data_IF_239159388814
#
_entry.id   IF_239159388814
#
_cell.length_a   1.000
_cell.length_b   1.000
_cell.length_c   1.000
_cell.angle_alpha   90.00
_cell.angle_beta   90.00
_cell.angle_gamma   90.00
#
_symmetry.space_group_name_H-M   'P 1'
#
loop_
_entity.id
_entity.type
_entity.pdbx_description
1 polymer ?
#
# COMPACT_ATOMS: atom_id res chain seq x y z
N UNK A 1 -12.76 13.59 -8.14
CA UNK A 1 -12.29 12.12 -8.01
C UNK A 1 -10.35 11.88 -8.64
N UNK A 2 -9.83 12.23 -7.70
CA UNK A 2 -7.99 12.67 -7.86
C UNK A 2 -7.67 11.45 -8.73
N UNK A 3 -6.65 11.58 -9.43
CA UNK A 3 -5.89 10.32 -10.51
C UNK A 3 -4.73 10.55 -9.51
N UNK A 4 -4.39 9.18 -9.70
CA UNK A 4 -2.87 8.62 -9.51
C UNK A 4 -1.92 9.17 -10.81
N UNK A 5 -0.75 9.81 -10.40
CA UNK A 5 0.06 10.09 -11.79
C UNK A 5 0.83 8.63 -12.53
N UNK A 6 0.89 8.97 -13.67
CA UNK A 6 1.26 7.60 -14.66
C UNK A 6 2.44 6.87 -13.94
N UNK A 7 3.23 7.44 -13.40
CA UNK A 7 4.61 7.11 -12.72
C UNK A 7 3.96 6.28 -11.55
N UNK A 8 3.49 7.01 -10.29
CA UNK A 8 2.99 6.18 -9.23
C UNK A 8 2.06 4.70 -9.88
N UNK A 9 1.58 4.89 -10.89
CA UNK A 9 0.32 4.13 -11.18
C UNK A 9 1.49 2.96 -11.66
N UNK A 10 2.35 2.87 -12.35
CA UNK A 10 3.72 1.93 -12.28
C UNK A 10 3.72 1.51 -11.62
N UNK A 11 4.49 2.36 -11.01
CA UNK A 11 5.17 1.51 -9.67
C UNK A 11 4.54 1.00 -8.54
N UNK A 12 2.99 1.26 -8.61
CA UNK A 12 2.48 0.97 -7.48
C UNK A 12 1.75 -0.74 -7.83
N UNK A 13 1.68 -0.43 -9.11
CA UNK A 13 1.36 -1.43 -10.16
C UNK A 13 2.08 -2.90 -9.69
N UNK A 14 3.29 -2.21 -10.14
CA UNK A 14 4.12 -3.36 -9.93
C UNK A 14 4.41 -3.74 -9.19
N UNK A 15 4.30 -2.90 -7.86
CA UNK A 15 4.33 -3.87 -6.51
C UNK A 15 2.82 -4.91 -6.40
N UNK A 16 1.97 -4.15 -6.97
CA UNK A 16 1.03 -4.90 -6.33
C UNK A 16 0.90 -6.60 -7.13
N UNK A 17 1.19 -6.25 -8.38
CA UNK A 17 1.72 -7.67 -9.28
C UNK A 17 2.87 -8.85 -8.56
N UNK A 18 3.70 -8.08 -7.78
CA UNK A 18 4.77 -8.80 -6.63
C UNK A 18 3.58 -9.55 -5.39
N UNK A 19 2.90 -8.93 -5.16
CA UNK A 19 2.45 -9.24 -3.73
C UNK A 19 1.24 -10.41 -4.34
N UNK A 20 0.42 -10.13 -5.41
CA UNK A 20 -0.22 -10.79 -6.08
C UNK A 20 0.63 -12.65 -6.14
N UNK A 21 1.72 -12.16 -6.61
CA UNK A 21 2.45 -13.43 -6.45
C UNK A 21 3.10 -14.34 -5.46
N UNK A 22 3.13 -13.46 -4.34
CA UNK A 22 2.93 -13.78 -2.91
C UNK A 22 1.92 -14.55 -2.20
N UNK A 23 0.51 -13.72 -2.56
CA UNK A 23 -0.65 -14.64 -2.23
C UNK A 23 -1.20 -16.06 -3.31
N UNK A 24 -0.89 -15.89 -4.36
CA UNK A 24 -0.90 -17.10 -5.12
C UNK A 24 0.12 -18.19 -3.99
N UNK A 25 1.63 -18.33 -4.02
CA UNK A 25 2.35 -18.41 -3.15
C UNK A 25 2.01 -19.29 -2.10
N UNK A 26 1.17 -18.42 -1.10
CA UNK A 26 0.67 -18.91 -0.50
C UNK A 26 -0.75 -19.73 -0.24
N UNK A 27 -1.39 -19.39 -1.41
CA UNK A 27 -3.09 -20.78 -1.41
C UNK A 27 -2.11 -22.03 -2.19
N UNK A 28 -0.88 -22.17 -2.81
CA UNK A 28 -0.02 -23.08 -3.12
C UNK A 28 0.67 -24.00 -1.91
N UNK A 29 1.00 -22.84 -1.35
CA UNK A 29 1.40 -23.65 0.35
C UNK A 29 0.10 -24.37 1.11
N UNK A 30 -0.77 -23.80 1.29
CA UNK A 30 -1.86 -24.30 1.89
C UNK A 30 -2.41 -25.22 1.50
N UNK A 31 -2.28 -25.78 0.11
CA UNK A 31 -2.77 -26.64 -0.71
C UNK A 31 -1.67 -27.84 -0.91
N UNK A 32 -0.26 -27.77 -0.50
CA UNK A 32 0.09 -28.66 -0.15
C UNK A 32 0.93 -29.02 1.07
N UNK A 33 -0.36 -28.61 2.06
CA UNK A 33 -0.14 -29.01 3.07
C UNK A 33 1.61 -28.49 4.07
N UNK A 34 1.75 -27.56 3.47
CA UNK A 34 2.95 -26.85 3.94
C UNK A 34 2.97 -26.30 5.45
N UNK A 35 3.97 -26.78 6.33
CA UNK A 35 4.37 -26.50 7.75
C UNK A 35 3.65 -24.96 8.01
N UNK A 36 2.81 -24.48 8.67
CA UNK A 36 1.99 -23.82 9.65
C UNK A 36 3.70 -22.52 9.83
N UNK A 37 4.37 -22.78 10.14
CA UNK A 37 5.70 -21.64 10.65
C UNK A 37 5.57 -20.98 9.15
N UNK A 38 6.35 -22.21 8.16
CA UNK A 38 6.57 -21.54 6.86
C UNK A 38 5.22 -20.97 5.92
N UNK A 39 4.15 -21.09 6.28
CA UNK A 39 2.71 -20.38 5.87
C UNK A 39 2.57 -19.16 6.42
N UNK A 40 2.86 -18.71 7.82
CA UNK A 40 2.53 -17.85 8.57
C UNK A 40 4.38 -16.70 8.24
N UNK A 41 5.23 -17.16 7.86
CA UNK A 41 6.55 -16.50 7.88
C UNK A 41 6.26 -15.82 6.07
N UNK A 42 5.73 -16.75 5.73
CA UNK A 42 4.94 -16.06 3.84
C UNK A 42 4.17 -14.91 3.69
N UNK A 43 3.22 -15.28 4.99
CA UNK A 43 2.36 -14.80 4.98
C UNK A 43 2.66 -13.13 5.75
N UNK A 44 3.33 -13.16 6.47
CA UNK A 44 3.99 -11.62 7.19
C UNK A 44 4.63 -11.02 6.46
N UNK A 45 5.41 -11.65 5.33
CA UNK A 45 6.08 -11.13 4.04
C UNK A 45 5.26 -10.14 3.30
N UNK A 46 4.33 -11.09 2.73
CA UNK A 46 2.69 -10.34 1.98
C UNK A 46 2.36 -9.02 2.52
N UNK A 47 2.26 -9.25 4.06
CA UNK A 47 1.69 -8.28 4.95
C UNK A 47 2.20 -6.74 4.77
N UNK A 48 3.42 -7.36 5.22
CA UNK A 48 4.63 -6.03 5.26
C UNK A 48 4.83 -5.15 3.66
N UNK A 49 5.24 -6.21 2.59
CA UNK A 49 5.37 -5.73 1.44
C UNK A 49 3.80 -5.17 0.74
N UNK A 50 2.66 -5.44 1.73
CA UNK A 50 1.14 -4.38 1.63
C UNK A 50 1.54 -3.41 2.39
N UNK A 51 1.70 -2.89 3.54
CA UNK A 51 1.83 -2.20 4.20
C UNK A 51 2.67 -1.37 3.26
N UNK A 52 4.39 -1.69 3.12
CA UNK A 52 5.00 -0.93 2.47
C UNK A 52 4.56 0.36 1.20
N UNK A 53 3.42 -0.57 0.70
CA UNK A 53 2.83 -0.18 -1.27
C UNK A 53 1.63 0.80 -0.74
N UNK A 54 1.36 0.73 0.48
CA UNK A 54 0.20 1.56 1.27
C UNK A 54 0.90 2.87 1.57
N UNK A 55 2.20 2.81 2.39
CA UNK A 55 2.86 3.42 2.88
C UNK A 55 3.16 5.11 1.90
N UNK A 56 3.77 4.27 0.30
CA UNK A 56 4.21 4.71 -0.92
C UNK A 56 3.16 5.69 -1.09
N UNK A 57 1.58 5.16 -1.23
CA UNK A 57 0.66 5.72 -1.50
C UNK A 57 0.17 6.91 -0.62
N UNK A 58 -0.06 6.97 0.82
CA UNK A 58 -0.31 8.04 1.35
C UNK A 58 0.91 9.02 1.23
N UNK A 59 2.34 8.68 1.38
CA UNK A 59 3.68 9.54 0.90
C UNK A 59 2.97 10.41 -0.43
N UNK A 60 3.01 9.47 -1.76
CA UNK A 60 2.09 10.55 -2.94
C UNK A 60 1.32 11.14 -2.66
N UNK A 61 0.14 11.22 -1.71
CA UNK A 61 -0.61 11.93 -1.15
C UNK A 61 -0.71 13.10 -0.63
N UNK A 62 0.58 12.83 0.31
CA UNK A 62 0.89 14.07 1.61
C UNK A 62 2.28 15.33 0.31
N UNK A 63 3.06 14.18 -0.58
CA UNK A 63 3.85 15.19 -1.67
C UNK A 63 2.76 15.97 -2.46
N UNK A 64 2.11 15.53 -3.09
CA UNK A 64 1.06 16.75 -3.68
C UNK A 64 0.23 17.67 -3.62
N UNK A 65 -0.19 17.38 -1.89
CA UNK A 65 -0.25 18.99 -1.26
C UNK A 65 0.67 19.74 -0.59
N UNK A 66 1.77 19.38 -0.41
CA UNK A 66 3.15 20.27 -0.21
C UNK A 66 3.57 21.23 -1.51
N UNK A 67 2.97 20.60 -2.68
CA UNK A 67 3.31 20.94 -4.00
C UNK A 67 2.11 22.43 -4.63
N UNK A 68 1.03 22.26 -3.74
CA UNK A 68 0.11 23.89 -3.87
C UNK A 68 0.29 24.79 -3.09
N UNK A 69 1.81 25.60 -3.11
CA UNK A 69 1.53 27.30 -2.62
C UNK A 69 -0.01 27.62 -2.91
N UNK A 70 -1.13 27.33 -1.80
CA UNK A 70 -2.00 28.53 -1.74
C UNK A 70 -3.17 28.57 -1.35
N UNK A 71 -3.31 26.96 -1.42
CA UNK A 71 -4.90 25.88 -0.55
C UNK A 71 -4.77 25.54 0.86
N UNK A 72 -5.15 26.35 1.90
CA UNK A 72 -5.06 26.06 3.08
C UNK A 72 -6.16 24.87 3.62
N UNK A 73 -7.09 25.20 2.59
CA UNK A 73 -7.93 24.14 3.03
C UNK A 73 -8.28 22.60 2.52
N UNK A 74 -7.10 22.71 0.79
CA UNK A 74 -7.27 21.43 0.50
C UNK A 74 -5.86 20.38 1.35
N UNK A 75 -5.19 20.98 1.69
CA UNK A 75 -4.20 20.65 2.69
C UNK A 75 -4.98 20.22 3.57
N UNK A 76 -5.57 20.36 4.44
CA UNK A 76 -6.54 20.32 5.69
C UNK A 76 -7.28 19.03 5.63
N UNK A 77 -8.13 18.92 4.16
CA UNK A 77 -9.08 17.93 3.98
C UNK A 77 -7.79 16.15 3.78
N UNK A 78 -7.08 16.94 3.11
CA UNK A 78 -6.32 15.80 2.39
C UNK A 78 -5.15 15.14 3.58
N UNK A 79 -5.00 15.77 4.29
CA UNK A 79 -4.24 15.56 5.77
C UNK A 79 -5.00 14.57 6.69
N UNK A 80 -5.85 14.83 6.99
CA UNK A 80 -7.09 14.49 7.66
C UNK A 80 -7.59 13.00 7.05
N UNK A 81 -8.12 12.92 6.04
CA UNK A 81 -7.61 11.69 4.93
C UNK A 81 -6.36 10.71 5.10
N UNK A 82 -5.45 11.19 4.92
CA UNK A 82 -3.56 10.58 5.63
C UNK A 82 -4.43 10.15 6.85
N UNK A 83 -4.28 11.11 7.89
CA UNK A 83 -4.53 10.71 9.38
C UNK A 83 -5.79 9.77 9.04
N UNK A 84 -6.72 9.75 8.87
CA UNK A 84 -7.66 8.73 9.03
C UNK A 84 -7.00 7.27 8.29
N UNK A 85 -6.26 7.22 7.34
CA UNK A 85 -5.94 6.01 7.02
C UNK A 85 -4.91 5.58 8.05
N UNK A 86 -3.67 6.17 8.36
CA UNK A 86 -2.79 5.76 9.29
C UNK A 86 -3.38 5.59 10.53
N UNK A 87 -4.56 5.65 11.11
CA UNK A 87 -5.63 5.31 12.21
C UNK A 87 -5.95 4.29 11.66
N UNK A 88 -6.38 3.92 10.56
CA UNK A 88 -7.17 2.91 10.14
C UNK A 88 -5.99 1.81 9.96
N UNK A 89 -4.99 1.66 9.15
CA UNK A 89 -3.98 0.65 8.78
C UNK A 89 -2.72 0.19 9.55
N UNK A 90 -2.55 1.58 10.44
CA UNK A 90 -1.14 1.78 11.72
C UNK A 90 -1.87 0.85 11.91
#
# INVERSE_FOLDING_TARGET
MHALDESNKAALGNRLARIEGQVRGLRKLIEQDADCEKVAQQMAAARKALDKTYHELLACMIERELRVDGQSERAAKNLAQVRALLSKYG
#
